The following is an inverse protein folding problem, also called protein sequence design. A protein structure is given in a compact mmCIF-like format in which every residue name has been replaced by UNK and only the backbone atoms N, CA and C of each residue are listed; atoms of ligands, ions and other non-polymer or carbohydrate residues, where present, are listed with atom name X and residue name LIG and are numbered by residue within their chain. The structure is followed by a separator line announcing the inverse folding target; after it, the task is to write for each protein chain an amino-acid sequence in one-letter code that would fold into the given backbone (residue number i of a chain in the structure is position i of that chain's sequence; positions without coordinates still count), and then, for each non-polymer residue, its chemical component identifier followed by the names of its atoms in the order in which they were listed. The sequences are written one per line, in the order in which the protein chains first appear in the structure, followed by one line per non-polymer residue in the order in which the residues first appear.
data_IF_158931332368
#
_entry.id   IF_158931332368
#
_cell.length_a   1.000
_cell.length_b   1.000
_cell.length_c   1.000
_cell.angle_alpha   90.00
_cell.angle_beta   90.00
_cell.angle_gamma   90.00
#
_symmetry.space_group_name_H-M   'P 1'
#
loop_
_entity.id
_entity.type
_entity.pdbx_description
1 polymer ?
#
# COMPACT_ATOMS: atom_id res chain seq x y z
N UNK A 1 7.27 17.26 6.95
CA UNK A 1 6.82 15.98 6.29
C UNK A 1 5.27 15.51 6.09
N UNK A 2 4.32 15.81 5.62
CA UNK A 2 2.95 14.91 5.67
C UNK A 2 2.93 13.67 5.31
N UNK A 3 2.59 13.08 6.62
CA UNK A 3 1.87 11.80 6.70
C UNK A 3 0.63 11.73 6.53
N UNK A 4 0.60 10.79 5.40
CA UNK A 4 -0.97 10.27 5.15
C UNK A 4 -1.72 9.40 6.10
N UNK A 5 -2.50 9.43 6.52
CA UNK A 5 -3.50 8.94 7.46
C UNK A 5 -4.38 7.82 6.76
N UNK A 6 -4.31 6.25 7.03
CA UNK A 6 -5.15 5.85 5.83
C UNK A 6 -6.20 5.13 7.21
N UNK A 7 -7.66 5.16 7.09
CA UNK A 7 -8.58 4.72 7.87
C UNK A 7 -9.18 3.29 7.21
N UNK A 8 -9.23 2.79 7.81
CA UNK A 8 -10.08 0.89 7.07
C UNK A 8 -11.55 1.00 7.14
N UNK A 9 -12.39 1.17 6.62
CA UNK A 9 -13.74 0.71 6.92
C UNK A 9 -13.82 -0.65 6.06
N UNK A 10 -14.66 -1.28 6.60
CA UNK A 10 -15.03 -2.73 6.30
C UNK A 10 -15.58 -3.34 5.39
N UNK A 11 -15.47 -2.06 3.78
CA UNK A 11 -15.34 -2.62 2.69
C UNK A 11 -14.62 -1.86 2.22
N UNK A 12 -14.05 -0.57 2.44
CA UNK A 12 -13.42 0.38 1.55
C UNK A 12 -12.53 1.25 2.66
N UNK A 13 -11.15 1.29 1.97
CA UNK A 13 -10.07 2.18 2.39
C UNK A 13 -10.01 3.26 2.11
N UNK A 14 -10.13 4.37 3.39
CA UNK A 14 -10.46 5.98 2.85
C UNK A 14 -9.15 6.46 3.33
N UNK A 15 -8.34 7.25 1.99
CA UNK A 15 -7.31 7.62 2.99
C UNK A 15 -7.38 9.31 3.39
N UNK A 16 -6.63 9.82 4.37
CA UNK A 16 -7.42 11.49 4.80
C UNK A 16 -5.93 11.81 4.69
N UNK A 17 -5.50 12.73 3.97
CA UNK A 17 -4.19 13.41 3.91
C UNK A 17 -4.55 14.77 5.18
N UNK A 18 -3.07 14.69 6.28
CA UNK A 18 -2.86 15.21 6.99
C UNK A 18 -2.85 16.79 6.75
N UNK A 19 -3.38 17.66 6.87
CA UNK A 19 -2.12 19.12 5.96
C UNK A 19 -0.87 19.16 6.85
N UNK A 20 -0.25 19.47 6.11
CA UNK A 20 1.27 20.60 6.25
C UNK A 20 0.23 21.91 6.61
N UNK A 21 0.92 22.51 7.42
CA UNK A 21 0.21 23.63 7.72
C UNK A 21 0.89 24.76 6.72
N UNK A 22 0.30 24.77 5.34
CA UNK A 22 0.88 25.79 4.53
C UNK A 22 -0.36 25.96 4.27
N UNK A 23 -1.27 27.64 4.39
CA UNK A 23 -1.83 28.43 4.25
C UNK A 23 -2.74 28.41 2.71
N UNK A 24 -3.07 27.51 1.87
CA UNK A 24 -4.35 27.89 0.92
C UNK A 24 -4.80 26.36 0.95
N UNK A 25 -6.35 26.59 1.36
CA UNK A 25 -7.50 25.33 0.63
C UNK A 25 -7.32 24.65 0.16
N UNK A 26 -6.71 23.62 -0.17
CA UNK A 26 -6.82 22.14 -0.67
C UNK A 26 -7.64 21.52 -0.16
N UNK A 27 -9.37 21.42 -0.47
CA UNK A 27 -10.11 20.33 0.06
C UNK A 27 -9.19 18.68 0.06
N UNK A 28 -9.18 18.34 1.22
CA UNK A 28 -8.48 16.95 1.33
C UNK A 28 -8.91 15.78 0.10
N UNK A 29 -8.41 15.20 -0.94
CA UNK A 29 -9.29 14.68 -2.13
C UNK A 29 -9.05 13.57 -0.72
N UNK A 30 -10.00 12.77 -0.88
CA UNK A 30 -10.59 10.91 -0.32
C UNK A 30 -10.22 10.59 -1.71
N UNK A 31 -8.99 9.62 -1.02
CA UNK A 31 -8.68 8.48 -2.35
C UNK A 31 -9.39 6.79 -2.08
N UNK A 32 -9.94 6.59 -2.78
CA UNK A 32 -10.78 4.71 -3.01
C UNK A 32 -9.74 4.11 -2.88
N UNK A 33 -8.91 3.29 -2.09
CA UNK A 33 -8.10 2.10 -2.10
C UNK A 33 -9.09 0.70 -2.23
N UNK A 34 -9.24 0.55 -3.76
CA UNK A 34 -10.23 -1.17 -3.71
C UNK A 34 -8.94 -2.55 -3.44
N UNK A 35 -9.39 -3.29 -3.12
CA UNK A 35 -8.66 -4.70 -3.42
C UNK A 35 -9.00 -5.46 -4.74
N UNK A 36 -7.93 -5.73 -5.04
CA UNK A 36 -7.93 -6.81 -6.27
C UNK A 36 -7.31 -8.02 -6.41
N UNK A 37 -8.12 -8.77 -6.20
CA UNK A 37 -8.02 -10.68 -5.91
C UNK A 37 -7.78 -11.45 -7.44
N UNK A 38 -8.26 -10.69 -8.55
CA UNK A 38 -7.98 -11.17 -10.41
C UNK A 38 -8.30 -10.29 -10.88
N UNK A 39 -8.17 -9.72 -12.07
CA UNK A 39 -8.37 -9.22 -13.04
C UNK A 39 -9.48 -8.85 -13.67
N UNK A 40 -10.26 -9.69 -13.16
CA UNK A 40 -11.82 -9.30 -13.12
C UNK A 40 -12.17 -8.36 -11.85
N UNK A 41 -11.62 -9.16 -10.33
CA UNK A 41 -11.99 -8.00 -9.51
C UNK A 41 -11.04 -6.19 -9.51
N UNK A 42 -10.26 -6.51 -10.02
CA UNK A 42 -9.49 -5.18 -10.63
C UNK A 42 -10.18 -4.33 -11.61
N UNK A 43 -10.94 -4.89 -12.45
CA UNK A 43 -11.59 -4.35 -13.83
C UNK A 43 -12.97 -3.53 -13.29
N UNK A 44 -13.95 -4.53 -12.40
CA UNK A 44 -14.97 -4.01 -11.65
C UNK A 44 -14.17 -2.99 -10.58
N UNK A 45 -13.22 -2.89 -9.44
CA UNK A 45 -12.68 -1.62 -9.08
C UNK A 45 -12.19 -0.31 -9.55
N UNK A 46 -11.83 -0.55 -10.58
CA UNK A 46 -11.17 0.47 -11.59
C UNK A 46 -12.76 0.83 -12.25
N UNK A 47 -13.80 0.37 -12.96
CA UNK A 47 -14.78 0.82 -13.48
C UNK A 47 -15.79 1.73 -12.77
N UNK A 48 -15.41 1.18 -11.52
CA UNK A 48 -16.66 1.66 -10.22
C UNK A 48 -15.73 2.79 -9.17
N UNK A 49 -15.14 3.34 -10.03
CA UNK A 49 -14.45 4.96 -9.70
C UNK A 49 -13.04 4.62 -8.51
N UNK A 50 -12.48 3.61 -8.21
CA UNK A 50 -11.46 3.27 -7.52
C UNK A 50 -9.99 4.21 -8.12
N UNK A 51 -9.70 4.95 -6.97
CA UNK A 51 -8.31 6.04 -7.69
C UNK A 51 -6.92 5.04 -7.32
N UNK A 52 -7.35 4.05 -6.83
CA UNK A 52 -6.22 2.85 -6.20
C UNK A 52 -6.67 1.56 -6.38
N UNK A 53 -6.04 0.24 -6.98
CA UNK A 53 -6.04 -1.22 -6.00
C UNK A 53 -5.46 -1.36 -5.47
N UNK A 54 -5.20 -2.41 -4.94
CA UNK A 54 -4.16 -3.08 -3.90
C UNK A 54 -4.33 -4.91 -4.52
N UNK A 55 -3.01 -5.11 -4.65
CA UNK A 55 -3.22 -7.08 -5.17
C UNK A 55 -1.77 -7.05 -4.12
N UNK A 56 -2.15 -8.81 -4.44
CA UNK A 56 -0.50 -9.43 -4.01
C UNK A 56 -0.20 -10.10 -5.59
N UNK A 57 1.08 -10.43 -5.69
CA UNK A 57 2.09 -10.71 -6.57
C UNK A 57 2.89 -12.03 -5.86
N UNK A 58 3.01 -12.90 -6.69
CA UNK A 58 3.82 -14.31 -6.18
C UNK A 58 3.80 -14.66 -4.81
N UNK A 59 4.49 -13.98 -3.87
CA UNK A 59 4.22 -14.18 -2.19
C UNK A 59 4.38 -13.05 -1.78
N UNK A 60 4.25 -13.14 -0.39
CA UNK A 60 4.26 -12.33 0.66
C UNK A 60 2.88 -11.22 1.15
N UNK A 61 1.81 -11.84 0.47
CA UNK A 61 0.53 -11.61 0.29
C UNK A 61 -0.26 -11.94 1.43
N UNK A 62 -1.17 -11.28 2.69
CA UNK A 62 -1.28 -11.69 3.93
C UNK A 62 -2.95 -12.62 3.53
N UNK A 63 -3.24 -12.34 2.27
CA UNK A 63 -4.55 -13.07 1.50
C UNK A 63 -3.95 -14.52 0.96
N UNK A 64 -3.34 -15.49 1.70
CA UNK A 64 -3.18 -16.60 1.47
C UNK A 64 -3.79 -17.46 0.63
N UNK A 65 -5.27 -17.58 0.52
CA UNK A 65 -6.33 -17.92 0.18
C UNK A 65 -6.75 -17.07 -1.51
N UNK A 66 -5.99 -16.00 -1.32
CA UNK A 66 -6.67 -15.47 -2.90
C UNK A 66 -5.70 -15.82 -3.87
N UNK A 67 -5.77 -15.96 -5.34
CA UNK A 67 -4.98 -16.28 -6.35
C UNK A 67 -4.10 -15.04 -6.52
N UNK A 68 -3.10 -15.45 -6.25
CA UNK A 68 -1.63 -13.73 -6.35
C UNK A 68 -1.31 -13.75 -8.02
N UNK A 69 -1.41 -12.64 -8.58
CA UNK A 69 -1.31 -12.11 -9.87
C UNK A 69 0.52 -12.58 -10.29
N UNK A 70 0.50 -13.64 -11.46
CA UNK A 70 1.80 -13.53 -12.06
C UNK A 70 2.45 -12.61 -12.45
N UNK A 71 3.76 -12.36 -13.02
CA UNK A 71 3.87 -11.37 -13.68
C UNK A 71 3.20 -10.71 -14.91
N UNK A 72 2.88 -11.53 -16.19
CA UNK A 72 2.42 -10.95 -16.36
C UNK A 72 1.24 -10.62 -16.59
N UNK A 73 0.35 -11.08 -15.76
CA UNK A 73 -1.05 -10.43 -14.65
C UNK A 73 -0.63 -9.49 -14.45
N UNK A 74 0.38 -9.01 -13.52
CA UNK A 74 0.57 -7.90 -13.13
C UNK A 74 0.79 -6.58 -13.88
N UNK A 75 1.69 -6.71 -14.60
CA UNK A 75 1.96 -5.99 -16.00
C UNK A 75 0.57 -5.54 -16.40
N UNK A 76 0.10 -6.80 -17.09
CA UNK A 76 -1.49 -6.37 -17.31
C UNK A 76 -2.18 -5.62 -16.78
N UNK A 77 -2.57 -5.34 -15.23
CA UNK A 77 -3.34 -4.86 -14.35
C UNK A 77 -2.77 -3.70 -14.24
N UNK A 78 -1.40 -3.00 -14.05
CA UNK A 78 -0.45 -1.52 -13.90
C UNK A 78 -0.71 -1.05 -15.42
N UNK A 79 -0.51 -1.49 -16.19
CA UNK A 79 -0.94 -0.78 -17.65
C UNK A 79 -2.56 -0.66 -17.76
N UNK A 80 -3.27 -1.50 -17.79
CA UNK A 80 -4.64 -1.37 -17.33
C UNK A 80 -5.07 -0.35 -16.52
N UNK A 81 -4.73 -0.28 -15.20
CA UNK A 81 -4.87 0.49 -13.92
C UNK A 81 -4.10 2.34 -14.41
N UNK A 82 -2.83 2.55 -15.46
CA UNK A 82 -2.58 3.36 -15.27
C UNK A 82 -2.81 4.47 -16.65
N UNK A 83 -3.81 3.57 -17.85
CA UNK A 83 -4.18 4.75 -18.85
C UNK A 83 -5.79 4.72 -18.20
N UNK A 84 -6.01 4.79 -17.16
CA UNK A 84 -6.84 5.26 -16.55
C UNK A 84 -7.29 6.05 -15.53
N UNK A 85 -5.86 6.19 -15.02
CA UNK A 85 -5.28 6.98 -13.94
C UNK A 85 -5.31 6.35 -12.46
N UNK A 86 -5.61 5.24 -12.70
CA UNK A 86 -5.45 4.42 -11.17
C UNK A 86 -4.37 3.54 -11.04
N UNK A 87 -4.26 4.17 -9.46
CA UNK A 87 -2.39 3.64 -8.94
C UNK A 87 -2.62 1.72 -8.71
N UNK A 88 -1.52 1.42 -8.75
CA UNK A 88 -1.21 -0.04 -8.37
C UNK A 88 -0.40 -0.04 -7.05
N UNK A 89 -0.93 -0.78 -6.35
CA UNK A 89 -0.37 -0.84 -4.81
C UNK A 89 -0.17 -2.45 -4.84
N UNK A 90 1.30 -2.83 -4.41
CA UNK A 90 1.77 -4.33 -4.35
C UNK A 90 1.79 -4.68 -2.60
N UNK A 91 0.80 -5.55 -2.26
CA UNK A 91 1.00 -6.14 -0.82
C UNK A 91 2.25 -7.04 -0.64
N UNK A 92 3.35 -6.49 0.17
CA UNK A 92 4.46 -7.52 0.94
C UNK A 92 4.03 -7.57 2.10
N UNK A 93 2.63 -7.71 2.54
CA UNK A 93 2.27 -7.75 3.92
C UNK A 93 1.87 -8.71 4.70
N UNK A 94 3.38 -10.05 4.90
CA UNK A 94 3.15 -10.48 5.69
C UNK A 94 4.76 -10.85 6.18
N UNK A 95 5.47 -11.74 7.32
CA UNK A 95 6.77 -10.99 7.95
C UNK A 95 7.62 -12.37 7.11
N UNK A 96 8.30 -12.33 6.63
CA UNK A 96 9.61 -12.55 5.93
C UNK A 96 10.61 -12.86 6.89
N UNK A 97 11.06 -14.27 6.69
CA UNK A 97 11.96 -15.24 7.39
C UNK A 97 13.33 -14.25 6.55
N UNK A 98 14.55 -14.69 7.61
CA UNK A 98 15.74 -14.33 6.65
C UNK A 98 16.61 -14.90 5.68
N UNK A 99 15.86 -16.39 5.25
CA UNK A 99 15.75 -17.17 4.59
C UNK A 99 14.89 -17.16 3.22
N UNK A 100 13.91 -16.05 3.20
CA UNK A 100 13.31 -15.43 2.19
C UNK A 100 13.65 -14.26 2.09
N UNK A 101 14.05 -13.37 2.52
CA UNK A 101 14.72 -12.00 2.03
C UNK A 101 15.17 -12.00 0.51
N UNK A 102 15.94 -12.51 0.19
CA UNK A 102 16.62 -12.59 -0.93
C UNK A 102 15.20 -12.36 -2.25
N UNK A 103 14.34 -13.52 -2.10
CA UNK A 103 13.05 -13.96 -3.04
C UNK A 103 12.31 -12.21 -2.60
N UNK A 104 12.52 -12.02 -1.17
CA UNK A 104 11.18 -10.42 -1.39
C UNK A 104 11.95 -9.32 -1.97
N UNK A 105 13.43 -9.47 -2.27
CA UNK A 105 14.25 -8.49 -3.06
C UNK A 105 14.15 -8.70 -4.60
N UNK A 106 14.12 -9.95 -5.06
CA UNK A 106 13.46 -10.06 -6.27
C UNK A 106 11.97 -9.72 -6.63
N UNK A 107 11.21 -9.92 -5.88
CA UNK A 107 9.55 -9.33 -6.10
C UNK A 107 9.41 -7.95 -6.18
N UNK A 108 10.08 -7.24 -5.05
CA UNK A 108 10.55 -5.83 -4.98
C UNK A 108 10.92 -5.38 -6.68
N UNK A 109 12.23 -5.81 -6.48
CA UNK A 109 13.12 -5.46 -7.76
C UNK A 109 12.05 -5.62 -8.95
N UNK A 110 11.19 -6.69 -9.27
CA UNK A 110 10.34 -7.00 -10.08
C UNK A 110 9.17 -6.43 -10.50
N UNK A 111 8.60 -6.15 -9.40
CA UNK A 111 7.57 -4.88 -9.33
C UNK A 111 7.98 -3.37 -9.62
N UNK A 112 8.96 -3.11 -9.00
CA UNK A 112 9.58 -1.74 -9.53
C UNK A 112 9.98 -1.30 -10.96
N UNK A 113 10.31 -2.41 -11.33
CA UNK A 113 10.42 -2.33 -13.17
C UNK A 113 9.36 -2.40 -13.22
N UNK A 114 8.10 -3.04 -12.75
CA UNK A 114 6.85 -2.80 -13.55
C UNK A 114 5.82 -1.82 -13.66
N UNK A 115 6.66 -0.85 -12.81
CA UNK A 115 5.82 0.44 -12.17
C UNK A 115 4.77 0.14 -11.30
N UNK A 116 4.45 -0.51 -10.07
CA UNK A 116 4.22 -0.10 -9.26
C UNK A 116 3.98 0.87 -8.42
N UNK A 117 3.21 1.79 -7.90
CA UNK A 117 2.84 2.74 -7.48
C UNK A 117 3.03 3.20 -5.88
N UNK A 118 3.26 2.04 -5.14
CA UNK A 118 3.45 1.65 -3.79
C UNK A 118 3.91 0.80 -3.72
N UNK A 119 4.17 0.26 -2.12
CA UNK A 119 4.48 -1.07 -1.00
C UNK A 119 3.58 -0.96 -0.29
N UNK A 120 3.03 -1.98 -0.13
CA UNK A 120 1.47 -2.04 1.22
C UNK A 120 2.49 -3.14 2.21
N UNK A 121 3.57 -2.66 3.14
CA UNK A 121 4.45 -3.62 4.01
C UNK A 121 4.21 -3.85 5.54
N UNK A 122 4.41 -4.97 5.82
CA UNK A 122 4.44 -5.45 7.11
C UNK A 122 5.77 -5.33 8.26
N UNK A 123 6.42 -5.88 7.48
CA UNK A 123 7.81 -6.08 8.09
C UNK A 123 9.12 -5.54 7.76
N UNK A 124 9.33 -4.85 9.12
CA UNK A 124 10.44 -3.62 8.82
C UNK A 124 11.88 -3.93 8.09
N UNK A 125 12.18 -5.17 8.13
CA UNK A 125 13.13 -5.95 7.13
C UNK A 125 12.96 -5.21 5.91
N UNK A 126 11.86 -5.86 5.49
CA UNK A 126 11.32 -5.38 4.36
C UNK A 126 11.10 -4.03 3.45
N UNK A 127 10.60 -3.24 4.67
CA UNK A 127 10.60 -1.66 4.40
C UNK A 127 12.04 -1.24 4.27
N UNK A 128 13.50 -1.61 4.95
CA UNK A 128 14.39 -1.25 4.78
C UNK A 128 15.18 -1.72 3.43
N UNK A 129 14.47 -3.29 2.95
CA UNK A 129 14.72 -3.83 1.47
C UNK A 129 14.10 -3.09 0.16
N UNK A 130 13.00 -2.82 0.55
CA UNK A 130 12.45 -1.30 -0.49
C UNK A 130 13.18 0.06 -0.45
N UNK A 131 13.24 0.22 0.44
CA UNK A 131 14.05 1.60 0.51
C UNK A 131 15.91 1.40 -0.14
N UNK A 132 16.18 0.37 -0.12
CA UNK A 132 17.49 0.19 -1.01
C UNK A 132 17.25 -0.07 -1.91
N UNK A 133 16.49 -0.82 -2.59
CA UNK A 133 16.16 -1.49 -3.99
C UNK A 133 15.28 -0.34 -5.09
N UNK A 134 14.41 0.28 -4.58
CA UNK A 134 13.43 0.93 -4.76
C UNK A 134 13.21 2.25 -4.30
N UNK A 135 14.06 3.27 -4.00
CA UNK A 135 13.94 4.63 -3.43
C UNK A 135 12.75 5.20 -3.82
N UNK A 136 12.57 5.67 -5.04
CA UNK A 136 11.65 5.98 -5.28
C UNK A 136 10.19 5.55 -5.44
N UNK A 137 9.62 4.22 -4.74
CA UNK A 137 8.61 3.83 -4.87
C UNK A 137 8.06 3.96 -3.57
N UNK A 138 6.89 4.60 -3.52
CA UNK A 138 6.24 5.31 -1.94
C UNK A 138 5.85 4.11 -1.04
N UNK A 139 6.13 3.46 0.13
CA UNK A 139 6.10 2.84 1.15
C UNK A 139 4.94 3.32 2.03
N UNK A 140 4.09 2.18 2.15
CA UNK A 140 2.70 2.36 2.90
C UNK A 140 2.78 1.15 4.47
N UNK A 141 2.51 1.54 5.15
CA UNK A 141 2.88 0.61 6.54
C UNK A 141 1.33 0.04 6.33
N UNK A 142 1.76 -1.70 6.17
CA UNK A 142 -0.27 -2.03 6.46
C UNK A 142 -0.38 -1.96 7.64
N UNK A 143 -1.87 -2.45 7.69
CA UNK A 143 -2.67 -2.96 9.15
C UNK A 143 -1.75 -3.69 9.64
N UNK A 144 -1.18 -4.55 9.28
CA UNK A 144 -0.51 -5.75 9.89
C UNK A 144 0.91 -4.93 11.01
N UNK A 145 0.99 -4.03 10.85
CA UNK A 145 2.27 -3.42 11.34
C UNK A 145 1.42 -3.00 12.67
N UNK A 146 0.23 -3.23 13.14
CA UNK A 146 -0.39 -2.48 14.49
C UNK A 146 -0.31 -1.43 14.66
N UNK A 147 0.09 -0.09 13.73
CA UNK A 147 -0.04 1.29 13.68
C UNK A 147 -1.12 1.74 14.68
N UNK A 148 -1.31 2.17 16.30
CA UNK A 148 -2.38 2.83 16.84
C UNK A 148 -1.90 3.93 18.04
N UNK A 149 -0.72 4.18 17.13
CA UNK A 149 -0.40 5.95 18.33
C UNK A 149 0.42 6.73 17.39
N UNK A 150 0.34 7.74 18.07
CA UNK A 150 1.11 8.95 17.21
C UNK A 150 2.55 8.63 16.86
N UNK A 151 3.31 8.34 18.38
CA UNK A 151 4.30 7.92 18.26
C UNK A 151 4.92 6.76 17.39
N UNK A 152 3.98 5.94 17.16
CA UNK A 152 4.18 4.80 16.16
C UNK A 152 3.94 5.29 14.65
N UNK A 153 3.36 6.20 14.44
CA UNK A 153 2.98 6.77 13.27
C UNK A 153 4.72 7.65 12.79
N UNK A 154 5.14 8.30 13.64
CA UNK A 154 6.52 9.35 13.81
C UNK A 154 7.50 8.26 13.32
N UNK A 155 7.51 7.57 14.02
CA UNK A 155 8.51 6.00 14.18
C UNK A 155 8.40 5.44 12.34
N UNK A 156 7.21 5.13 11.66
CA UNK A 156 7.26 4.89 10.98
C UNK A 156 7.72 5.76 10.08
N UNK A 157 7.32 7.14 10.04
CA UNK A 157 7.92 8.00 8.99
C UNK A 157 9.39 8.00 9.19
N UNK A 158 9.76 8.03 10.47
CA UNK A 158 11.59 7.94 10.27
C UNK A 158 12.25 6.80 9.31
N UNK A 159 11.09 6.19 9.28
CA UNK A 159 11.82 5.01 8.53
C UNK A 159 11.71 4.54 6.86
N UNK A 160 11.21 6.12 6.53
CA UNK A 160 10.52 6.21 5.48
C UNK A 160 9.13 5.83 4.42
N UNK A 161 8.76 5.59 5.57
CA UNK A 161 6.83 4.88 5.75
C UNK A 161 6.21 6.76 5.30
N UNK A 162 5.51 6.80 3.94
CA UNK A 162 4.91 7.91 3.51
C UNK A 162 3.50 8.02 3.91
N UNK A 163 3.07 6.51 4.16
CA UNK A 163 1.42 6.49 4.20
C UNK A 163 1.33 4.89 5.41
N UNK A 164 0.46 5.57 6.69
CA UNK A 164 0.17 4.29 7.53
C UNK A 164 -1.70 3.73 7.69
N UNK A 165 -1.61 2.62 7.38
CA UNK A 165 -2.66 2.18 7.42
C UNK A 165 -2.73 1.95 9.10
N UNK A 166 -4.01 2.44 9.49
CA UNK A 166 -3.59 1.96 11.26
C UNK A 166 -4.47 1.08 11.53
N UNK A 167 -4.03 0.08 12.98
CA UNK A 167 -4.79 -0.52 12.96
C UNK A 167 -6.57 -0.67 13.35
N UNK A 168 -7.00 -1.72 13.50
CA UNK A 168 -8.56 -2.08 12.97
C UNK A 168 -9.40 -1.39 14.44
N UNK A 169 -8.16 -1.45 15.46
CA UNK A 169 -8.40 -1.67 16.55
C UNK A 169 -8.90 0.20 17.78
N UNK A 170 -8.47 0.71 16.53
CA UNK A 170 -8.49 2.43 17.00
C UNK A 170 -9.98 2.76 16.59
N UNK A 171 -10.87 3.50 17.79
CA UNK A 171 -12.19 4.34 17.36
C UNK A 171 -11.92 5.38 17.05
N UNK A 172 -12.46 5.84 16.22
CA UNK A 172 -12.37 7.40 15.25
C UNK A 172 -12.33 8.11 15.99
N UNK A 173 -12.88 8.14 17.57
CA UNK A 173 -12.23 9.91 18.32
C UNK A 173 -10.75 9.60 18.56
N UNK A 174 -10.17 8.67 18.43
CA UNK A 174 -8.36 8.31 18.87
C UNK A 174 -7.93 9.11 17.69
N UNK A 175 -8.82 9.14 15.94
CA UNK A 175 -7.74 9.39 15.16
C UNK A 175 -8.53 11.07 14.84
N UNK A 176 -8.50 11.58 15.56
CA UNK A 176 -9.05 13.11 15.05
C UNK A 176 -8.04 14.35 16.05
#
# INVERSE_FOLDING_TARGET
IGILVVYCMRIFMRCVRQRGNTGEGTAAMIELLSPAGSMEALRAAVQNGANAVYLGYDAFNARMGARNFSVDELQEAIVYCHVRGVQVHLTLNTLVSDREMARAAEVIRTAAVLGVDAFIVQDLGVVALCREIAPEVPIHASTQMSIHSLEGVQQAAELGVSRVVLARELPREEIA
#
